data_IF_889374443321
#
_entry.id   IF_889374443321
#
_cell.length_a   1.000
_cell.length_b   1.000
_cell.length_c   1.000
_cell.angle_alpha   90.00
_cell.angle_beta   90.00
_cell.angle_gamma   90.00
#
_symmetry.space_group_name_H-M   'P 1'
#
loop_
_entity.id
_entity.type
_entity.pdbx_description
1 polymer ?
#
# COMPACT_ATOMS: atom_id res chain seq x y z
N UNK A 1 11.13 12.07 -30.55
CA UNK A 1 10.27 12.59 -30.53
C UNK A 1 9.00 11.54 -29.60
N UNK A 2 8.56 12.01 -28.47
CA UNK A 2 8.92 12.80 -27.35
C UNK A 2 8.55 12.35 -26.16
N UNK A 3 9.63 12.05 -25.01
CA UNK A 3 9.35 11.47 -23.85
C UNK A 3 9.00 12.89 -23.14
N UNK A 4 7.68 13.14 -22.65
CA UNK A 4 7.25 13.77 -21.53
C UNK A 4 8.22 13.69 -20.80
N UNK A 5 8.54 15.02 -20.34
CA UNK A 5 9.01 15.49 -19.25
C UNK A 5 7.77 15.65 -18.18
N UNK A 6 7.61 14.88 -17.62
CA UNK A 6 6.55 14.89 -16.50
C UNK A 6 7.23 16.04 -15.50
N UNK A 7 6.15 17.29 -15.73
CA UNK A 7 6.92 18.14 -14.67
C UNK A 7 6.55 18.11 -13.63
N UNK A 8 8.39 17.89 -12.74
CA UNK A 8 8.32 17.48 -11.25
C UNK A 8 7.72 18.31 -10.67
N UNK A 9 7.13 19.30 -10.66
CA UNK A 9 6.29 20.04 -10.34
C UNK A 9 5.00 20.03 -9.90
N UNK A 10 4.27 19.17 -10.12
CA UNK A 10 2.93 18.61 -10.35
C UNK A 10 2.80 17.22 -9.58
N UNK A 11 1.65 17.21 -9.29
CA UNK A 11 1.05 15.27 -8.28
C UNK A 11 0.00 15.32 -9.28
N UNK A 12 0.09 13.75 -9.26
CA UNK A 12 -1.48 13.68 -10.02
C UNK A 12 -2.36 12.80 -9.41
N UNK A 13 -3.25 12.89 -9.26
CA UNK A 13 -4.18 12.01 -7.94
C UNK A 13 -5.38 11.92 -8.60
N UNK A 14 -5.54 10.31 -8.67
CA UNK A 14 -7.15 9.82 -9.46
C UNK A 14 -7.55 8.85 -8.05
N UNK A 15 -9.02 9.47 -8.56
CA UNK A 15 -10.16 9.33 -7.55
C UNK A 15 -11.42 8.71 -8.66
N UNK A 16 -12.34 7.52 -8.10
CA UNK A 16 -13.72 7.42 -9.08
C UNK A 16 -13.75 7.47 -10.03
N UNK A 17 -12.95 6.97 -10.87
CA UNK A 17 -12.25 7.04 -12.27
C UNK A 17 -11.72 8.27 -12.34
N UNK A 18 -11.98 9.69 -12.39
CA UNK A 18 -11.36 11.11 -12.59
C UNK A 18 -10.24 11.11 -12.09
N UNK A 19 -9.13 12.05 -12.84
CA UNK A 19 -8.22 12.26 -12.79
C UNK A 19 -7.76 13.89 -12.76
N UNK A 20 -7.14 14.41 -12.09
CA UNK A 20 -6.43 15.31 -11.67
C UNK A 20 -5.06 15.58 -11.68
N UNK A 21 -4.28 17.04 -12.28
CA UNK A 21 -2.84 17.30 -12.45
C UNK A 21 -3.20 18.28 -11.50
N UNK A 22 -2.19 18.40 -10.69
CA UNK A 22 -2.34 19.71 -9.67
C UNK A 22 -0.68 20.41 -9.84
N UNK A 23 -0.66 21.56 -10.45
CA UNK A 23 0.68 21.80 -10.49
C UNK A 23 1.06 22.82 -9.29
N UNK A 24 2.78 22.86 -9.48
CA UNK A 24 3.09 23.59 -7.70
C UNK A 24 2.96 25.05 -7.92
N UNK A 25 2.23 25.44 -6.62
CA UNK A 25 1.64 26.63 -6.33
C UNK A 25 0.13 26.30 -5.54
N UNK A 26 -0.43 24.94 -6.26
CA UNK A 26 -2.21 24.76 -6.11
C UNK A 26 -2.14 23.93 -4.55
N UNK A 27 -3.16 23.81 -3.99
CA UNK A 27 -3.61 23.24 -3.10
C UNK A 27 -4.87 22.06 -3.93
N UNK A 28 -4.74 20.75 -3.72
CA UNK A 28 -5.87 19.81 -3.89
C UNK A 28 -6.77 19.54 -2.83
N UNK A 29 -7.93 19.59 -2.62
CA UNK A 29 -8.84 19.37 -1.26
C UNK A 29 -10.19 18.29 -1.66
N UNK A 30 -10.18 17.91 -0.40
CA UNK A 30 -11.20 16.42 -0.88
C UNK A 30 -11.52 16.25 0.44
N UNK A 31 -13.04 15.96 0.50
CA UNK A 31 -14.07 16.31 1.63
C UNK A 31 -15.40 16.20 1.03
N UNK A 32 -16.17 16.59 2.26
CA UNK A 32 -17.70 16.85 1.98
C UNK A 32 -18.63 18.05 1.44
N UNK A 33 -17.80 18.62 1.61
CA UNK A 33 -18.06 20.26 1.39
C UNK A 33 -17.80 20.47 -0.28
N UNK A 34 -18.76 21.33 -0.60
CA UNK A 34 -18.99 21.40 -1.91
C UNK A 34 -17.94 22.34 -2.81
N UNK A 35 -17.20 23.15 -1.77
CA UNK A 35 -16.04 23.87 -2.05
C UNK A 35 -14.54 23.21 -2.19
N UNK A 36 -14.61 21.64 -2.51
CA UNK A 36 -13.73 20.57 -2.28
C UNK A 36 -13.69 20.33 -3.54
N UNK A 37 -12.34 19.93 -4.41
CA UNK A 37 -11.83 19.85 -5.24
C UNK A 37 -12.22 18.05 -5.97
N UNK A 38 -12.83 17.37 -4.77
CA UNK A 38 -12.83 16.16 -5.18
C UNK A 38 -13.87 15.76 -4.10
N UNK A 39 -15.34 16.20 -4.60
CA UNK A 39 -16.65 15.94 -3.15
C UNK A 39 -16.93 14.17 -3.41
N UNK A 40 -16.28 14.19 -1.90
CA UNK A 40 -16.95 13.14 -1.23
C UNK A 40 -18.44 13.02 -0.82
N UNK A 41 -19.50 11.68 -1.08
CA UNK A 41 -20.63 12.09 -1.16
C UNK A 41 -21.46 12.58 0.41
N UNK A 42 -22.22 13.68 -0.04
CA UNK A 42 -23.05 14.50 0.66
C UNK A 42 -23.54 13.74 2.15
N UNK A 43 -24.35 12.52 1.43
CA UNK A 43 -24.88 11.78 2.73
C UNK A 43 -24.23 11.34 3.78
N UNK A 44 -22.94 11.07 3.37
CA UNK A 44 -21.83 10.32 4.21
C UNK A 44 -21.29 11.42 5.94
N UNK A 45 -21.80 11.22 7.09
CA UNK A 45 -21.66 12.20 7.86
C UNK A 45 -20.30 11.45 8.89
N UNK A 46 -20.05 9.71 8.19
CA UNK A 46 -18.52 9.91 8.92
C UNK A 46 -17.52 10.79 7.76
N UNK A 47 -17.68 11.21 6.72
CA UNK A 47 -17.05 11.89 6.53
C UNK A 47 -16.51 13.41 6.70
N UNK A 48 -15.34 14.01 6.96
CA UNK A 48 -15.40 15.34 7.30
C UNK A 48 -15.73 16.24 6.10
N UNK A 49 -15.69 17.44 6.75
CA UNK A 49 -16.60 18.38 5.61
C UNK A 49 -15.33 18.96 4.76
N UNK A 50 -14.11 18.76 5.31
CA UNK A 50 -12.62 19.19 4.80
C UNK A 50 -11.87 17.82 5.27
N UNK A 51 -12.10 16.83 4.48
CA UNK A 51 -11.08 15.48 4.90
C UNK A 51 -9.97 15.58 4.89
N UNK A 52 -9.10 16.19 3.98
CA UNK A 52 -7.80 16.04 3.47
C UNK A 52 -7.55 17.21 2.42
N UNK A 53 -5.97 17.93 2.70
CA UNK A 53 -5.32 18.43 1.07
C UNK A 53 -4.26 17.82 0.90
N UNK A 54 -3.56 18.03 -0.16
CA UNK A 54 -2.40 17.65 -0.99
C UNK A 54 -2.04 18.79 -1.52
N UNK A 55 -0.89 19.77 -0.77
CA UNK A 55 0.04 20.93 -1.09
C UNK A 55 1.36 21.07 -1.00
N UNK A 56 1.99 21.23 -1.90
CA UNK A 56 3.15 21.55 -1.75
C UNK A 56 4.11 22.82 -0.77
N UNK A 57 5.13 22.00 0.43
CA UNK A 57 5.48 22.91 1.19
C UNK A 57 7.26 21.93 0.98
N UNK A 58 8.09 23.54 1.31
CA UNK A 58 9.12 23.63 1.18
C UNK A 58 10.14 22.11 -0.04
N UNK A 59 9.31 22.50 -0.86
CA UNK A 59 9.71 21.95 -2.38
C UNK A 59 8.97 20.48 -2.16
N UNK A 60 8.20 19.77 -1.42
CA UNK A 60 8.11 18.30 -1.24
C UNK A 60 6.68 18.51 -1.17
N UNK A 61 6.16 17.40 -1.81
CA UNK A 61 4.07 17.29 -1.68
C UNK A 61 3.94 16.68 -0.54
N UNK A 62 2.83 17.53 0.10
CA UNK A 62 2.89 16.85 1.69
C UNK A 62 0.85 16.67 1.10
N UNK A 63 0.72 15.33 1.58
CA UNK A 63 -0.62 14.80 2.15
C UNK A 63 -0.90 15.65 3.97
N UNK A 64 -1.97 16.32 3.91
CA UNK A 64 -2.43 16.80 4.95
C UNK A 64 -3.97 16.49 5.75
N UNK A 65 -3.66 15.81 6.69
CA UNK A 65 -5.11 15.88 7.26
C UNK A 65 -5.42 16.87 7.95
N UNK A 66 -7.00 17.51 7.07
CA UNK A 66 -7.31 18.58 7.73
C UNK A 66 -8.81 17.95 8.30
N UNK A 67 -9.12 16.84 8.65
CA UNK A 67 -10.25 16.87 9.60
C UNK A 67 -10.00 17.00 11.29
N UNK A 68 -11.21 17.53 11.54
CA UNK A 68 -10.62 17.41 13.01
C UNK A 68 -10.77 16.71 14.37
N UNK A 69 -11.31 15.08 13.43
CA UNK A 69 -11.43 13.87 14.35
C UNK A 69 -11.44 12.64 14.09
N UNK A 70 -11.53 12.63 12.45
CA UNK A 70 -11.29 11.50 11.59
C UNK A 70 -9.67 11.17 11.38
N UNK A 71 -9.19 10.67 11.54
CA UNK A 71 -8.18 9.68 10.79
C UNK A 71 -8.53 9.42 9.68
N UNK A 72 -6.57 9.56 8.55
CA UNK A 72 -6.60 8.81 7.53
C UNK A 72 -6.02 7.89 7.48
N UNK A 73 -6.32 6.78 6.45
CA UNK A 73 -5.64 5.57 6.35
C UNK A 73 -4.91 5.97 5.00
N UNK A 74 -3.88 5.60 5.00
CA UNK A 74 -2.65 5.84 4.38
C UNK A 74 -2.04 4.24 3.60
N UNK A 75 -2.12 4.16 2.37
CA UNK A 75 -0.97 2.59 2.12
C UNK A 75 0.32 3.52 1.39
N UNK A 76 1.47 2.35 1.53
CA UNK A 76 2.24 2.50 1.05
C UNK A 76 2.64 2.00 -0.77
N UNK A 77 3.43 2.14 -1.05
CA UNK A 77 3.84 0.62 -2.46
C UNK A 77 3.81 -0.13 -1.90
N UNK A 78 4.35 -0.56 -0.56
CA UNK A 78 4.15 -2.03 -0.40
C UNK A 78 3.17 -2.55 -0.14
N UNK A 79 2.36 -1.75 -0.01
CA UNK A 79 0.52 -2.33 0.77
C UNK A 79 0.62 -1.94 2.55
N UNK A 80 1.51 -1.49 2.79
CA UNK A 80 1.38 -1.33 4.16
C UNK A 80 0.71 -0.39 4.58
N UNK A 81 -0.40 -0.57 5.75
CA UNK A 81 -1.06 1.23 6.11
C UNK A 81 -0.12 1.47 7.26
N UNK A 82 -0.83 2.91 7.26
CA UNK A 82 -0.22 3.93 8.18
C UNK A 82 -1.65 5.03 8.45
N UNK A 83 -1.26 5.10 9.93
CA UNK A 83 -2.44 5.89 10.55
C UNK A 83 -2.05 7.32 10.47
N UNK A 84 -2.57 8.24 9.48
CA UNK A 84 -2.47 9.76 9.29
C UNK A 84 -3.51 10.69 10.84
N UNK A 85 -2.82 10.66 11.16
CA UNK A 85 -4.27 11.70 12.84
C UNK A 85 -4.36 12.88 11.98
N UNK A 86 -5.52 13.43 13.11
CA UNK A 86 -6.16 14.61 12.12
C UNK A 86 -4.76 16.21 12.90
N UNK A 87 -4.80 16.51 11.72
CA UNK A 87 -3.40 17.70 11.88
C UNK A 87 -2.15 17.41 11.54
N UNK A 88 -1.92 15.88 11.05
CA UNK A 88 -0.49 15.82 10.80
C UNK A 88 -0.60 15.81 9.38
N UNK A 89 0.43 15.61 9.15
CA UNK A 89 0.93 15.59 7.80
C UNK A 89 1.94 14.54 7.08
N UNK A 90 2.12 14.40 5.95
CA UNK A 90 3.39 12.59 5.49
C UNK A 90 3.46 13.41 4.30
N UNK A 91 5.15 13.39 3.96
CA UNK A 91 5.75 13.85 2.43
C UNK A 91 4.77 12.58 1.40
N UNK A 92 4.44 13.16 0.40
CA UNK A 92 4.04 12.28 -0.78
C UNK A 92 5.09 11.81 -2.00
N UNK A 93 6.30 10.43 -1.78
CA UNK A 93 6.81 9.88 -2.19
C UNK A 93 6.40 9.03 -3.30
N UNK A 94 6.65 9.20 -4.43
CA UNK A 94 5.72 8.26 -5.74
C UNK A 94 4.33 8.30 -6.01
N UNK A 95 4.01 7.01 -5.62
CA UNK A 95 2.43 6.49 -5.26
C UNK A 95 1.93 5.92 -4.12
N UNK A 96 0.51 6.62 -3.76
CA UNK A 96 0.62 6.55 -2.58
C UNK A 96 -0.92 6.69 -2.82
N UNK A 97 -1.96 5.83 -1.89
CA UNK A 97 -3.19 5.64 -1.64
C UNK A 97 -3.34 5.95 -0.16
N UNK A 98 -4.79 6.93 -0.67
CA UNK A 98 -5.77 7.59 0.63
C UNK A 98 -6.76 7.11 1.07
N UNK A 99 -6.83 6.44 2.11
CA UNK A 99 -8.24 5.85 2.25
C UNK A 99 -9.07 6.76 3.36
N UNK A 100 -10.24 6.90 2.86
CA UNK A 100 -11.14 7.61 3.80
C UNK A 100 -12.27 6.79 4.21
N UNK A 101 -12.21 6.59 5.64
CA UNK A 101 -12.91 5.82 6.11
C UNK A 101 -14.58 6.10 6.31
N UNK A 102 -15.52 6.56 6.16
CA UNK A 102 -17.08 6.65 5.79
C UNK A 102 -18.27 5.38 6.27
N UNK A 103 -19.38 6.02 5.89
CA UNK A 103 -20.06 4.72 5.80
C UNK A 103 -19.70 3.95 4.70
N UNK A 104 -19.31 4.14 3.67
CA UNK A 104 -18.34 3.25 2.77
C UNK A 104 -17.14 3.91 2.70
N UNK A 105 -15.84 3.02 2.24
CA UNK A 105 -14.79 3.07 2.03
C UNK A 105 -14.43 4.23 0.60
N UNK A 106 -14.13 5.09 0.79
CA UNK A 106 -13.10 5.86 -0.45
C UNK A 106 -11.63 6.15 -0.93
N UNK A 107 -11.04 5.95 -1.63
CA UNK A 107 -10.08 5.68 -2.09
C UNK A 107 -9.56 6.47 -3.46
N UNK A 108 -8.32 7.69 -2.81
CA UNK A 108 -7.84 8.31 -4.08
C UNK A 108 -5.85 7.64 -3.90
N UNK A 109 -5.52 7.73 -5.38
CA UNK A 109 -4.34 7.56 -5.37
C UNK A 109 -3.80 8.37 -5.87
N UNK A 110 -2.21 8.90 -4.98
CA UNK A 110 -2.01 10.08 -5.57
C UNK A 110 -0.53 9.46 -6.13
N UNK A 111 0.13 10.24 -6.73
CA UNK A 111 1.12 10.10 -7.63
C UNK A 111 2.12 11.14 -7.84
N UNK A 112 3.04 11.38 -6.56
CA UNK A 112 3.77 12.71 -6.70
C UNK A 112 5.06 12.28 -7.65
N UNK A 113 5.88 13.67 -8.01
CA UNK A 113 7.44 13.07 -8.75
C UNK A 113 7.93 12.07 -7.79
N UNK A 114 8.21 11.16 -8.53
CA UNK A 114 9.54 10.14 -8.55
C UNK A 114 10.54 10.68 -7.83
N UNK A 115 11.14 10.70 -6.75
CA UNK A 115 12.28 10.88 -6.50
C UNK A 115 13.41 10.67 -7.32
N UNK A 116 14.59 11.68 -7.74
CA UNK A 116 15.05 11.27 -9.01
C UNK A 116 16.37 10.36 -8.75
N UNK A 117 16.46 10.11 -7.18
CA UNK A 117 17.30 9.03 -6.51
C UNK A 117 16.52 7.18 -6.80
N UNK A 118 16.04 7.22 -8.10
CA UNK A 118 16.54 5.57 -7.97
C UNK A 118 18.23 5.04 -8.35
N UNK A 119 18.32 4.53 -6.95
CA UNK A 119 19.70 3.69 -6.75
C UNK A 119 21.08 5.17 -6.77
N UNK A 120 21.21 5.26 -5.96
CA UNK A 120 22.48 5.76 -5.83
C UNK A 120 22.39 4.24 -5.09
N UNK A 121 23.25 3.18 -5.51
CA UNK A 121 24.14 2.00 -5.33
C UNK A 121 24.96 3.27 -4.50
N UNK A 122 25.16 4.07 -3.43
CA UNK A 122 25.80 4.27 -2.88
C UNK A 122 26.69 3.33 -2.55
N UNK A 123 28.40 3.61 -3.57
CA UNK A 123 29.48 3.10 -2.63
C UNK A 123 29.82 2.78 -1.73
N UNK A 124 28.49 2.70 -0.30
CA UNK A 124 28.68 2.60 1.01
C UNK A 124 29.05 0.66 0.67
N UNK A 125 30.47 0.52 0.97
CA UNK A 125 31.12 -1.03 1.36
C UNK A 125 30.20 -2.16 2.16
N UNK A 126 28.87 -1.78 2.62
CA UNK A 126 28.13 -2.72 3.29
C UNK A 126 27.04 -3.29 2.49
N UNK A 127 27.56 -4.54 2.03
CA UNK A 127 25.91 -5.70 1.56
C UNK A 127 24.90 -5.11 2.59
N UNK A 128 23.62 -5.12 1.40
CA UNK A 128 22.41 -4.69 2.49
C UNK A 128 22.13 -5.85 3.66
N UNK A 129 22.38 -5.12 4.98
CA UNK A 129 22.47 -5.84 5.98
C UNK A 129 21.06 -6.11 6.53
N UNK A 130 19.66 -6.77 5.51
CA UNK A 130 18.70 -7.02 5.76
C UNK A 130 18.69 -8.61 6.41
N UNK A 131 18.42 -8.79 7.17
CA UNK A 131 18.51 -10.05 7.95
C UNK A 131 17.43 -10.59 6.80
N UNK A 132 17.90 -11.78 6.57
CA UNK A 132 17.30 -12.98 5.59
C UNK A 132 17.10 -13.04 4.43
N UNK A 133 18.02 -11.43 3.49
CA UNK A 133 18.40 -11.51 2.31
C UNK A 133 19.03 -12.55 0.83
N UNK A 134 19.60 -13.34 1.64
CA UNK A 134 19.89 -14.72 0.60
C UNK A 134 18.83 -15.23 1.25
N UNK A 135 17.89 -15.59 2.04
CA UNK A 135 16.60 -16.85 1.38
C UNK A 135 15.90 -16.59 0.37
N UNK A 136 16.48 -17.42 -0.50
CA UNK A 136 15.62 -17.93 -1.40
C UNK A 136 14.44 -19.00 -0.99
N UNK A 137 12.66 -18.19 -2.08
CA UNK A 137 11.86 -19.30 -1.86
C UNK A 137 11.67 -19.62 -3.14
N UNK A 138 11.32 -21.14 -2.99
CA UNK A 138 10.58 -21.73 -4.54
C UNK A 138 9.46 -21.15 -4.80
N UNK A 139 8.86 -21.32 -5.76
CA UNK A 139 7.64 -20.80 -6.42
C UNK A 139 6.28 -21.33 -5.63
N UNK A 140 6.45 -22.11 -4.83
CA UNK A 140 5.03 -23.08 -4.42
C UNK A 140 5.04 -22.32 -2.59
N UNK A 141 6.32 -21.76 -1.96
CA UNK A 141 6.68 -20.98 -0.89
C UNK A 141 6.12 -20.10 -1.13
N UNK A 142 6.81 -19.21 -2.33
CA UNK A 142 5.89 -17.95 -2.91
C UNK A 142 4.23 -17.45 -3.14
N UNK A 143 4.21 -19.07 -3.60
CA UNK A 143 2.28 -19.38 -3.71
C UNK A 143 1.37 -19.10 -2.56
N UNK A 144 2.27 -19.62 -1.14
CA UNK A 144 1.83 -19.84 0.00
C UNK A 144 1.92 -18.33 0.74
N UNK A 145 2.51 -17.62 0.45
CA UNK A 145 2.46 -16.25 1.44
C UNK A 145 1.77 -15.31 0.33
N UNK A 146 1.73 -15.54 -0.78
CA UNK A 146 0.35 -14.63 -1.79
C UNK A 146 -0.97 -15.09 -1.40
N UNK A 147 -1.08 -15.76 -1.39
CA UNK A 147 -2.45 -16.97 -0.28
C UNK A 147 -2.57 -16.04 0.52
N UNK A 148 -1.56 -16.53 1.51
CA UNK A 148 -2.07 -15.98 2.87
C UNK A 148 -1.92 -14.52 2.72
N UNK A 149 -1.40 -13.82 2.30
CA UNK A 149 -0.86 -12.18 2.09
C UNK A 149 -1.56 -11.55 1.24
N UNK A 150 -2.34 -11.77 0.42
CA UNK A 150 -3.75 -11.01 -1.05
C UNK A 150 -4.18 -10.18 -0.63
N UNK A 151 -4.41 -9.95 0.97
CA UNK A 151 -5.38 -8.79 1.65
C UNK A 151 -5.03 -7.35 1.45
N UNK A 152 -3.20 -8.00 1.48
CA UNK A 152 -2.50 -6.47 1.79
C UNK A 152 -2.14 -5.91 0.25
N UNK A 153 -1.98 -7.12 -0.68
CA UNK A 153 -1.20 -6.90 -2.59
C UNK A 153 -2.74 -6.46 -3.28
N UNK A 154 -4.11 -6.16 -2.48
CA UNK A 154 -5.17 -6.02 -3.58
C UNK A 154 -5.33 -4.56 -3.15
N UNK A 155 -6.35 -3.72 -4.32
CA UNK A 155 -6.80 -2.72 -3.94
C UNK A 155 -8.39 -2.30 -3.92
N UNK A 156 -8.62 -0.75 -3.46
CA UNK A 156 -10.06 -0.60 -3.95
C UNK A 156 -10.79 -1.45 -2.31
N UNK A 157 -11.63 -2.08 -2.96
CA UNK A 157 -12.70 -2.71 -1.95
C UNK A 157 -12.41 -3.90 -1.22
N UNK A 158 -11.25 -4.61 -2.21
CA UNK A 158 -10.52 -6.51 -1.62
C UNK A 158 -9.41 -5.84 -1.23
N UNK A 159 -9.23 -4.40 -0.54
CA UNK A 159 -8.33 -4.23 0.37
C UNK A 159 -8.62 -4.77 1.86
N UNK A 160 -7.56 -5.50 2.66
CA UNK A 160 -7.89 -6.25 3.78
C UNK A 160 -6.40 -6.72 4.30
N UNK A 161 -5.98 -5.39 5.00
CA UNK A 161 -4.33 -5.59 5.34
C UNK A 161 -4.66 -6.52 6.89
N UNK A 162 -4.70 -7.57 6.38
CA UNK A 162 -4.90 -8.86 7.15
C UNK A 162 -4.45 -10.22 6.78
N UNK A 163 -3.54 -10.92 7.49
CA UNK A 163 -3.04 -12.81 6.99
C UNK A 163 -4.69 -13.38 7.08
N UNK A 164 -4.87 -13.91 5.69
CA UNK A 164 -6.00 -14.74 5.51
C UNK A 164 -5.77 -16.21 6.93
N UNK A 165 -6.69 -16.81 7.03
CA UNK A 165 -6.63 -18.31 7.68
C UNK A 165 -5.85 -19.41 6.80
N UNK A 166 -5.25 -19.74 7.09
CA UNK A 166 -4.45 -21.25 6.87
C UNK A 166 -5.54 -22.05 5.86
N UNK A 167 -6.81 -22.03 6.42
CA UNK A 167 -7.62 -22.72 5.42
C UNK A 167 -8.05 -22.15 4.30
N UNK A 168 -8.59 -20.85 4.44
CA UNK A 168 -8.79 -19.82 3.17
C UNK A 168 -8.12 -20.04 2.28
N UNK A 169 -6.57 -19.74 2.79
CA UNK A 169 -5.55 -19.39 2.15
C UNK A 169 -5.41 -21.44 1.01
N UNK A 170 -5.13 -21.76 1.61
CA UNK A 170 -5.30 -23.60 1.40
C UNK A 170 -5.65 -23.96 0.32
N UNK A 171 -7.42 -23.26 0.69
CA UNK A 171 -8.38 -23.51 -0.47
C UNK A 171 -8.25 -22.48 -1.84
N UNK A 172 -8.00 -21.94 -1.32
CA UNK A 172 -7.30 -20.93 -2.81
C UNK A 172 -6.30 -21.12 -4.01
N UNK A 173 -5.23 -21.97 -2.92
CA UNK A 173 -4.47 -22.96 -4.12
C UNK A 173 -4.68 -24.18 -4.65
N UNK A 174 -6.21 -25.08 -3.77
CA UNK A 174 -6.63 -26.10 -3.77
C UNK A 174 -5.46 -27.39 -2.98
N UNK A 175 -5.01 -26.97 -1.92
CA UNK A 175 -4.02 -27.27 -0.73
C UNK A 175 -4.51 -27.81 0.56
N UNK A 176 -3.94 -29.07 0.84
CA UNK A 176 -4.37 -29.78 2.42
C UNK A 176 -4.09 -28.51 2.88
N UNK A 177 -4.78 -27.74 4.00
CA UNK A 177 -4.21 -26.72 4.93
C UNK A 177 -2.94 -27.37 5.45
N UNK A 178 -2.57 -28.22 6.24
CA UNK A 178 -1.28 -28.92 6.75
C UNK A 178 0.10 -28.67 5.60
N UNK A 179 -0.16 -28.72 4.36
CA UNK A 179 0.94 -28.47 3.34
C UNK A 179 1.00 -26.88 3.53
N UNK A 180 -0.03 -25.83 3.35
CA UNK A 180 0.25 -24.58 3.44
C UNK A 180 0.91 -24.28 4.88
N UNK A 181 0.04 -24.85 5.75
CA UNK A 181 0.83 -24.83 7.17
C UNK A 181 2.47 -24.63 7.53
N UNK A 182 2.90 -26.45 7.10
CA UNK A 182 4.17 -26.67 7.07
C UNK A 182 4.99 -25.89 6.26
N UNK A 183 4.54 -25.41 5.28
CA UNK A 183 5.49 -24.02 3.89
C UNK A 183 5.56 -23.23 4.89
N UNK A 184 4.63 -22.26 5.32
CA UNK A 184 4.64 -21.16 5.86
C UNK A 184 5.52 -21.31 7.48
N UNK A 185 5.66 -22.42 8.28
CA UNK A 185 6.35 -22.79 9.19
C UNK A 185 7.68 -22.88 8.88
N UNK A 186 8.06 -23.66 7.36
CA UNK A 186 9.15 -23.83 7.10
C UNK A 186 9.71 -22.55 6.71
N UNK A 187 9.62 -21.82 6.02
CA UNK A 187 9.75 -20.07 5.72
C UNK A 187 10.36 -19.42 6.96
N UNK A 188 9.22 -19.51 7.85
CA UNK A 188 9.45 -18.71 9.37
C UNK A 188 10.48 -19.16 9.64
N UNK A 189 11.14 -20.37 9.77
CA UNK A 189 12.46 -21.04 10.58
C UNK A 189 13.45 -20.79 9.99
N UNK A 190 13.42 -20.51 8.63
CA UNK A 190 14.82 -20.09 7.75
C UNK A 190 15.21 -18.87 7.67
N UNK A 191 13.77 -17.88 7.73
CA UNK A 191 14.21 -16.46 7.79
C UNK A 191 14.33 -16.25 9.72
N UNK A 192 14.37 -16.66 10.52
CA UNK A 192 14.62 -16.65 12.05
C UNK A 192 15.83 -17.24 12.07
N UNK A 193 16.28 -18.21 11.14
CA UNK A 193 17.74 -19.13 11.87
C UNK A 193 18.69 -17.82 10.68
N UNK A 194 18.18 -16.85 9.76
CA UNK A 194 18.51 -16.07 9.04
C UNK A 194 18.92 -14.47 9.73
N UNK A 195 18.43 -14.38 11.03
CA UNK A 195 18.03 -13.49 12.43
C UNK A 195 16.62 -12.58 11.70
N UNK A 196 16.05 -12.54 10.97
CA UNK A 196 14.52 -11.65 10.66
C UNK A 196 13.96 -11.75 12.54
N UNK A 197 13.51 -11.02 12.92
CA UNK A 197 13.31 -11.06 14.25
C UNK A 197 11.61 -11.05 14.11
N UNK A 198 10.96 -11.71 15.70
CA UNK A 198 9.41 -11.54 16.07
C UNK A 198 8.75 -12.82 15.17
N UNK A 199 9.29 -13.63 14.16
CA UNK A 199 8.55 -14.98 13.12
C UNK A 199 8.05 -15.64 14.21
N UNK A 200 8.26 -15.69 15.17
CA UNK A 200 7.65 -16.83 16.31
C UNK A 200 6.16 -16.02 17.49
N UNK A 201 5.34 -16.82 17.77
CA UNK A 201 4.38 -16.46 18.68
C UNK A 201 3.32 -15.91 17.99
N UNK A 202 2.12 -15.18 18.66
CA UNK A 202 1.52 -14.73 18.43
C UNK A 202 1.39 -13.02 17.04
N UNK A 203 1.88 -12.66 17.15
CA UNK A 203 2.08 -11.69 15.70
C UNK A 203 2.99 -12.20 14.93
N UNK A 204 3.23 -13.76 14.68
CA UNK A 204 4.46 -13.73 13.48
C UNK A 204 3.89 -13.71 12.02
N UNK A 205 2.99 -13.92 12.03
CA UNK A 205 2.26 -13.74 10.59
C UNK A 205 2.31 -12.44 10.10
N UNK A 206 1.30 -11.20 11.32
CA UNK A 206 1.88 -10.03 11.18
C UNK A 206 3.38 -9.34 10.34
N UNK A 207 4.29 -10.49 11.65
CA UNK A 207 5.84 -9.64 10.87
C UNK A 207 6.38 -10.21 9.79
N UNK A 208 5.63 -11.38 9.34
CA UNK A 208 6.35 -12.14 8.22
C UNK A 208 5.55 -11.65 6.53
N UNK A 209 4.59 -10.91 7.38
CA UNK A 209 3.54 -10.05 6.35
C UNK A 209 4.67 -8.86 5.97
N UNK A 210 4.45 -8.13 7.05
CA UNK A 210 5.75 -6.77 6.89
C UNK A 210 6.90 -7.14 6.18
N UNK A 211 7.74 -8.06 7.00
CA UNK A 211 8.76 -8.47 6.12
C UNK A 211 8.32 -8.80 4.59
N UNK A 212 7.53 -9.82 4.31
CA UNK A 212 7.62 -10.43 3.09
C UNK A 212 7.61 -9.18 2.22
N UNK A 213 6.76 -8.00 1.81
CA UNK A 213 6.53 -6.43 1.45
C UNK A 213 7.18 -5.89 1.00
N UNK A 214 8.20 -5.42 2.56
CA UNK A 214 8.96 -4.27 2.76
C UNK A 214 10.50 -4.80 1.73
N UNK A 215 10.35 -5.78 1.67
CA UNK A 215 11.72 -6.97 1.10
C UNK A 215 11.07 -7.24 -0.41
N UNK A 216 10.01 -7.06 -0.92
CA UNK A 216 9.92 -7.11 -1.61
C UNK A 216 9.71 -8.68 -2.13
N UNK A 217 9.64 -9.55 -1.08
CA UNK A 217 10.06 -11.06 -1.37
C UNK A 217 8.30 -11.91 -2.13
N UNK A 218 7.23 -10.83 -1.55
CA UNK A 218 5.97 -10.78 -2.61
C UNK A 218 5.60 -9.86 -3.17
N UNK A 219 4.61 -9.32 -4.37
CA UNK A 219 4.49 -8.19 -5.11
C UNK A 219 2.96 -8.05 -5.55
N UNK A 220 2.46 -7.30 -5.87
CA UNK A 220 1.02 -7.33 -6.71
C UNK A 220 0.97 -8.06 -7.87
N UNK A 221 2.08 -8.14 -8.43
CA UNK A 221 2.35 -8.72 -9.85
C UNK A 221 1.87 -10.74 -9.57
N UNK A 222 2.26 -10.99 -8.48
CA UNK A 222 2.54 -12.09 -7.99
C UNK A 222 0.66 -12.86 -7.96
N UNK A 223 0.05 -11.62 -7.71
CA UNK A 223 -1.56 -12.23 -7.24
C UNK A 223 -1.98 -13.55 -8.67
N UNK A 224 -1.35 -13.22 -9.44
CA UNK A 224 -1.24 -13.54 -10.97
C UNK A 224 -1.14 -15.25 -10.56
N UNK A 225 -0.12 -15.86 -9.48
CA UNK A 225 0.04 -16.91 -8.56
C UNK A 225 -1.01 -17.82 -8.11
N UNK A 226 -1.99 -16.97 -7.89
CA UNK A 226 -3.38 -17.06 -7.59
C UNK A 226 -4.59 -16.83 -7.94
N UNK A 227 -4.42 -16.65 -9.31
CA UNK A 227 -5.51 -16.32 -10.01
C UNK A 227 -5.85 -14.86 -10.18
N UNK A 228 -5.84 -13.90 -9.13
CA UNK A 228 -5.78 -12.56 -8.70
C UNK A 228 -5.03 -11.81 -9.48
N UNK A 229 -6.01 -10.32 -9.80
CA UNK A 229 -5.59 -9.22 -10.12
C UNK A 229 -5.33 -8.02 -9.41
N UNK A 230 -4.71 -7.20 -9.16
CA UNK A 230 -3.90 -6.30 -7.73
C UNK A 230 -5.51 -4.90 -8.07
N UNK A 231 -5.73 -4.30 -9.20
CA UNK A 231 -6.75 -3.30 -9.30
C UNK A 231 -8.17 -3.82 -9.35
N UNK A 232 -9.08 -3.61 -8.82
CA UNK A 232 -10.30 -3.39 -8.16
C UNK A 232 -10.43 -3.01 -9.94
N UNK A 233 -11.00 -3.84 -10.45
CA UNK A 233 -11.62 -3.16 -11.80
C UNK A 233 -13.56 -2.69 -11.46
N UNK A 234 -13.74 -1.33 -11.12
CA UNK A 234 -14.62 -0.66 -11.33
C UNK A 234 -15.31 -1.01 -12.85
N UNK A 235 -15.16 -1.95 -13.12
CA UNK A 235 -16.43 -2.44 -14.92
C UNK A 235 -17.67 -1.72 -14.11
N UNK A 236 -17.63 -0.80 -14.74
CA UNK A 236 -18.94 0.18 -14.47
C UNK A 236 -19.53 -0.32 -16.27
N UNK A 237 -20.46 -0.68 -16.41
CA UNK A 237 -21.62 -0.78 -17.36
C UNK A 237 -21.22 0.20 -18.58
#
# INVERSE_FOLDING_TARGET
MGGTDVDQRSIHITADGRRWEVPAGDTFTFGRAADCDFRLPDGDSAVSRRTGSVERAAGVWMLVNRSSSRSLTVVDPSGLRNVLAPGKRIPVDGRMRVIVEGAAKYELVLTGPEPEHAVTTGDETGAPTSAGADVLINENDRKALVALFAGYLLEGVRYNPAPRSYAAAASRLGWPRTTLVKRVEYIRTRLTNAGVPNLQGFNALSMLAEYALTTRLITPDDLRLIGLTSSGGTTAP
#
